data_IF_248311075197
#
_entry.id   IF_248311075197
#
_cell.length_a   1.000
_cell.length_b   1.000
_cell.length_c   1.000
_cell.angle_alpha   90.00
_cell.angle_beta   90.00
_cell.angle_gamma   90.00
#
_symmetry.space_group_name_H-M   'P 1'
#
loop_
_entity.id
_entity.type
_entity.pdbx_description
1 polymer ?
#
# COMPACT_ATOMS: atom_id res chain seq x y z
N UNK A 1 -39.78 11.77 -26.63
CA UNK A 1 -39.70 11.96 -25.20
C UNK A 1 -39.90 11.35 -23.84
N UNK A 2 -41.40 11.71 -24.22
CA UNK A 2 -42.13 10.99 -23.13
C UNK A 2 -42.32 9.72 -23.10
N UNK A 3 -42.01 8.40 -23.51
CA UNK A 3 -41.99 7.01 -23.03
C UNK A 3 -40.55 6.87 -22.78
N UNK A 4 -39.67 7.63 -22.77
CA UNK A 4 -37.93 7.11 -22.05
C UNK A 4 -38.75 7.72 -20.34
N UNK A 5 -39.83 8.28 -19.94
CA UNK A 5 -39.27 8.77 -18.35
C UNK A 5 -40.24 7.66 -18.21
N UNK A 6 -41.28 7.28 -18.71
CA UNK A 6 -42.47 6.07 -18.39
C UNK A 6 -41.64 4.88 -18.15
N UNK A 7 -40.34 4.60 -19.05
CA UNK A 7 -39.95 3.18 -18.90
C UNK A 7 -38.47 3.38 -17.66
N UNK A 8 -38.02 4.67 -17.11
CA UNK A 8 -37.44 4.89 -15.76
C UNK A 8 -38.14 4.91 -14.41
N UNK A 9 -39.31 4.98 -15.22
CA UNK A 9 -40.62 4.98 -13.80
C UNK A 9 -40.76 3.22 -13.46
N UNK A 10 -40.74 3.02 -14.52
CA UNK A 10 -41.08 1.41 -14.59
C UNK A 10 -39.97 0.37 -13.79
N UNK A 11 -38.62 1.04 -14.26
CA UNK A 11 -37.33 0.25 -13.71
C UNK A 11 -37.31 0.66 -11.61
N UNK A 12 -37.57 1.82 -11.85
CA UNK A 12 -37.53 2.10 -10.16
C UNK A 12 -38.59 1.13 -9.44
N UNK A 13 -40.08 1.37 -9.79
CA UNK A 13 -41.04 0.48 -9.49
C UNK A 13 -40.66 -1.00 -9.34
N UNK A 14 -40.24 -1.64 -10.20
CA UNK A 14 -39.37 -2.87 -10.38
C UNK A 14 -38.28 -3.24 -9.38
N UNK A 15 -37.77 -2.07 -9.20
CA UNK A 15 -36.45 -2.63 -8.54
C UNK A 15 -37.02 -2.07 -6.50
N UNK A 16 -38.00 -1.89 -6.68
CA UNK A 16 -38.33 -1.15 -5.37
C UNK A 16 -39.14 -2.60 -4.47
N UNK A 17 -40.05 -3.64 -6.00
CA UNK A 17 -40.56 -4.78 -5.27
C UNK A 17 -39.21 -6.14 -4.92
N UNK A 18 -38.87 -6.06 -5.24
CA UNK A 18 -37.52 -6.98 -5.19
C UNK A 18 -36.40 -7.10 -4.11
N UNK A 19 -36.67 -6.12 -3.34
CA UNK A 19 -35.83 -5.84 -1.78
C UNK A 19 -36.83 -5.93 -1.05
N UNK A 20 -37.34 -6.83 -0.32
CA UNK A 20 -37.98 -7.46 0.72
C UNK A 20 -36.79 -7.39 1.68
N UNK A 21 -36.73 -6.87 2.64
CA UNK A 21 -35.42 -7.49 3.56
C UNK A 21 -34.03 -6.86 3.67
N UNK A 22 -33.82 -5.55 4.04
CA UNK A 22 -33.16 -4.86 4.44
C UNK A 22 -33.35 -4.13 5.70
N UNK A 23 -34.57 -4.46 7.07
CA UNK A 23 -34.88 -4.55 7.83
C UNK A 23 -33.75 -4.79 9.05
N UNK A 24 -32.79 -4.04 9.39
CA UNK A 24 -32.21 -3.83 10.64
C UNK A 24 -31.09 -4.50 10.61
N UNK A 25 -30.01 -3.34 10.36
CA UNK A 25 -28.57 -3.38 10.80
C UNK A 25 -28.78 -2.16 12.00
N UNK A 26 -28.40 -2.75 13.42
CA UNK A 26 -28.33 -2.01 14.70
C UNK A 26 -27.14 -0.88 14.88
N UNK A 27 -27.57 0.49 14.21
CA UNK A 27 -26.61 1.74 14.34
C UNK A 27 -26.40 1.92 15.92
N UNK A 28 -25.19 0.70 16.51
CA UNK A 28 -24.95 1.30 17.92
C UNK A 28 -23.22 1.01 18.36
N UNK A 29 -22.66 1.58 17.69
CA UNK A 29 -21.06 1.32 18.10
C UNK A 29 -20.38 2.06 17.27
N UNK A 30 -20.43 3.37 16.93
CA UNK A 30 -20.03 4.19 15.98
C UNK A 30 -19.95 5.75 16.82
N UNK A 31 -19.16 5.94 18.14
CA UNK A 31 -18.79 6.99 18.83
C UNK A 31 -17.94 6.62 19.77
N UNK A 32 -16.61 5.88 19.89
CA UNK A 32 -15.50 6.00 20.43
C UNK A 32 -14.33 6.45 19.71
N UNK A 33 -14.20 6.42 18.50
CA UNK A 33 -12.87 6.16 17.63
C UNK A 33 -12.58 7.41 16.66
N UNK A 34 -12.61 8.52 17.57
CA UNK A 34 -12.36 9.80 16.69
C UNK A 34 -11.43 10.36 17.18
N UNK A 35 -11.29 10.10 19.04
CA UNK A 35 -10.64 11.14 20.31
C UNK A 35 -8.91 10.69 20.33
N UNK A 36 -8.32 10.03 19.23
CA UNK A 36 -7.06 9.85 19.68
C UNK A 36 -6.19 9.70 18.08
N UNK A 37 -6.32 10.60 17.00
CA UNK A 37 -5.53 11.01 16.44
C UNK A 37 -4.58 12.18 16.91
N UNK A 38 -4.93 13.16 17.87
CA UNK A 38 -4.35 14.60 17.78
C UNK A 38 -3.38 14.48 18.93
N UNK A 39 -3.18 13.83 19.64
CA UNK A 39 -1.93 14.32 20.41
C UNK A 39 -0.88 13.27 20.53
N UNK A 40 0.29 12.90 19.53
CA UNK A 40 1.47 12.73 19.49
C UNK A 40 1.97 12.92 18.71
N UNK A 41 1.88 14.97 18.45
CA UNK A 41 2.20 15.58 17.59
C UNK A 41 3.63 16.00 18.86
N UNK A 42 4.72 14.99 19.22
CA UNK A 42 5.97 15.25 19.95
C UNK A 42 6.84 15.66 19.19
N UNK A 43 7.07 17.14 18.90
CA UNK A 43 8.70 17.53 18.22
C UNK A 43 10.05 17.23 19.35
N UNK A 44 10.59 16.30 18.95
CA UNK A 44 12.16 16.18 19.05
C UNK A 44 12.96 16.85 17.64
N UNK A 45 13.51 18.22 18.00
CA UNK A 45 14.56 18.74 16.87
C UNK A 45 15.58 19.24 17.81
N UNK A 46 16.68 18.90 17.40
CA UNK A 46 18.07 19.31 18.09
C UNK A 46 19.03 18.46 19.06
N UNK A 47 20.18 17.96 18.38
CA UNK A 47 21.35 18.48 18.41
C UNK A 47 22.36 16.86 17.74
N UNK A 48 23.84 16.74 17.54
CA UNK A 48 24.87 17.55 17.37
C UNK A 48 25.71 16.98 16.07
N UNK A 49 26.09 17.72 15.21
CA UNK A 49 27.33 17.34 14.57
C UNK A 49 28.64 17.29 15.72
N UNK A 50 28.78 16.21 15.69
CA UNK A 50 30.31 16.12 16.24
C UNK A 50 31.07 14.98 14.99
N UNK A 51 32.12 15.12 13.89
CA UNK A 51 32.73 15.19 13.80
C UNK A 51 34.12 14.51 14.28
N UNK A 52 34.77 13.17 14.55
CA UNK A 52 35.96 12.70 15.24
C UNK A 52 36.57 11.71 13.70
N UNK A 53 37.59 12.13 13.35
CA UNK A 53 38.50 11.57 12.22
C UNK A 53 39.09 10.20 12.38
N UNK A 54 40.12 9.44 11.42
CA UNK A 54 40.96 8.58 11.01
C UNK A 54 40.33 6.98 11.47
N UNK A 55 40.69 6.29 10.32
CA UNK A 55 41.91 5.87 9.66
C UNK A 55 41.53 5.08 8.78
N UNK A 56 42.34 5.04 7.47
CA UNK A 56 42.67 4.36 6.41
C UNK A 56 42.76 2.21 6.81
N UNK A 57 42.43 1.87 6.09
CA UNK A 57 43.00 0.42 5.64
C UNK A 57 42.24 -0.53 4.28
N UNK A 58 42.73 -0.21 2.94
CA UNK A 58 43.63 -1.22 1.99
C UNK A 58 42.15 -2.04 1.18
N UNK A 59 41.75 -1.22 0.24
CA UNK A 59 41.22 -2.36 -0.83
C UNK A 59 40.73 -3.52 -0.94
N UNK A 60 39.73 -3.58 -1.09
CA UNK A 60 38.88 -4.55 -2.23
C UNK A 60 37.88 -4.21 -2.87
N UNK A 61 38.10 -4.65 -4.03
CA UNK A 61 36.87 -4.31 -5.51
C UNK A 61 36.31 -3.30 -5.57
N UNK A 62 36.32 -2.52 -6.62
CA UNK A 62 35.24 -1.62 -7.37
C UNK A 62 34.34 -2.43 -7.99
N UNK A 63 32.99 -2.28 -7.17
CA UNK A 63 32.03 -2.13 -7.76
C UNK A 63 30.93 -0.59 -7.84
N UNK A 64 31.74 -0.43 -8.97
CA UNK A 64 30.99 0.96 -9.72
C UNK A 64 29.33 0.65 -10.45
N UNK A 65 28.69 1.02 -9.16
CA UNK A 65 27.25 0.76 -9.14
C UNK A 65 27.41 2.08 -8.36
N UNK A 66 27.13 3.42 -9.15
CA UNK A 66 27.07 4.28 -8.93
C UNK A 66 25.13 4.82 -8.21
N UNK A 67 25.21 4.31 -6.92
CA UNK A 67 24.12 4.67 -6.77
C UNK A 67 24.02 6.02 -6.77
N UNK A 68 22.98 6.40 -7.90
CA UNK A 68 22.75 7.59 -7.51
C UNK A 68 21.69 7.54 -6.80
N UNK A 69 21.74 8.43 -5.54
CA UNK A 69 20.92 8.50 -4.75
C UNK A 69 19.80 9.39 -5.83
N UNK A 70 18.93 9.30 -6.10
CA UNK A 70 17.36 9.97 -7.05
C UNK A 70 17.36 10.93 -5.68
N UNK A 71 17.67 12.38 -5.51
CA UNK A 71 17.04 13.20 -4.68
C UNK A 71 15.70 13.83 -4.94
N UNK A 72 14.78 12.72 -4.52
CA UNK A 72 13.38 13.24 -4.75
C UNK A 72 13.24 14.87 -4.01
N UNK A 73 12.61 15.59 -4.43
CA UNK A 73 12.64 16.74 -4.42
C UNK A 73 11.31 17.22 -4.01
N UNK A 74 10.26 16.26 -3.85
CA UNK A 74 9.25 16.25 -3.43
C UNK A 74 8.94 16.24 -1.98
N UNK A 75 8.34 16.38 -1.70
CA UNK A 75 7.56 15.83 0.36
C UNK A 75 7.00 14.68 -0.04
N UNK A 76 7.60 13.96 1.22
CA UNK A 76 6.91 12.43 1.17
C UNK A 76 5.95 13.07 2.55
N UNK A 77 4.91 11.53 2.31
CA UNK A 77 4.46 11.74 3.47
C UNK A 77 4.69 9.55 4.43
N UNK A 78 4.64 9.97 5.40
CA UNK A 78 5.00 8.39 6.16
C UNK A 78 3.72 7.71 6.39
N UNK A 79 3.11 6.43 5.93
CA UNK A 79 1.95 5.26 6.66
C UNK A 79 2.63 3.99 6.95
N UNK A 80 1.51 3.67 8.18
CA UNK A 80 1.49 2.63 8.39
C UNK A 80 0.00 2.13 8.79
N UNK A 81 -0.19 0.83 8.16
CA UNK A 81 -0.94 0.45 8.07
C UNK A 81 -0.69 -1.41 9.01
N UNK A 82 -1.42 -1.92 9.63
CA UNK A 82 -1.84 -3.16 10.49
C UNK A 82 -3.04 -3.86 9.23
N UNK A 83 -2.32 -4.66 8.83
CA UNK A 83 -3.74 -5.65 8.40
C UNK A 83 -3.77 -6.88 8.50
N UNK A 84 -5.06 -7.79 8.56
CA UNK A 84 -4.74 -8.91 9.21
C UNK A 84 -6.25 -9.22 9.54
N UNK A 85 -6.22 -10.85 10.20
CA UNK A 85 -7.50 -11.59 10.20
C UNK A 85 -7.74 -10.55 11.87
N UNK A 86 -8.90 -10.84 12.43
CA UNK A 86 -9.19 -10.39 13.74
C UNK A 86 -8.84 -11.66 14.88
N UNK A 87 -8.89 -12.58 14.03
CA UNK A 87 -8.49 -14.07 14.98
C UNK A 87 -7.11 -13.90 15.45
N UNK A 88 -6.70 -14.72 16.77
CA UNK A 88 -5.61 -14.97 17.35
C UNK A 88 -4.55 -15.37 16.79
N UNK A 89 -4.48 -15.91 15.53
CA UNK A 89 -3.04 -16.57 14.55
C UNK A 89 -2.09 -14.66 14.41
N UNK A 90 -1.56 -14.92 15.31
CA UNK A 90 -0.59 -13.95 14.95
C UNK A 90 0.12 -13.72 13.84
N UNK A 91 0.38 -14.55 12.88
CA UNK A 91 0.99 -14.65 11.60
C UNK A 91 -0.26 -14.54 10.81
N UNK A 92 -1.30 -14.02 11.19
CA UNK A 92 -2.67 -13.59 10.62
C UNK A 92 -2.16 -12.08 10.42
N UNK A 93 -1.54 -11.59 11.00
CA UNK A 93 -1.62 -9.83 11.00
C UNK A 93 -0.07 -9.44 10.53
N UNK A 94 0.12 -8.38 10.32
CA UNK A 94 1.46 -7.90 9.11
C UNK A 94 0.96 -5.97 9.64
N UNK A 95 2.28 -5.38 10.07
CA UNK A 95 2.85 -3.92 9.54
C UNK A 95 3.24 -3.55 8.59
N UNK A 96 2.36 -2.66 7.87
CA UNK A 96 3.43 -2.23 6.68
C UNK A 96 3.21 -1.07 6.90
N UNK A 97 4.71 -0.30 6.57
CA UNK A 97 5.11 0.63 6.73
C UNK A 97 5.94 1.54 5.07
N UNK A 98 5.22 2.52 4.67
CA UNK A 98 5.96 3.18 3.69
C UNK A 98 5.92 4.34 3.86
N UNK A 99 6.62 4.91 2.56
CA UNK A 99 6.52 6.22 2.51
C UNK A 99 6.05 6.44 0.24
N UNK A 100 4.96 7.78 0.72
CA UNK A 100 4.92 8.26 -0.76
C UNK A 100 4.83 9.76 -0.89
N UNK A 101 4.53 9.85 -2.33
CA UNK A 101 4.20 11.60 -2.03
C UNK A 101 2.77 11.95 -1.90
N UNK A 102 3.07 12.83 -1.35
CA UNK A 102 1.79 13.51 -0.59
C UNK A 102 0.56 13.90 -1.63
N UNK A 103 0.50 13.82 -2.91
CA UNK A 103 -0.54 13.68 -3.88
C UNK A 103 -0.83 12.32 -4.14
N UNK A 104 0.42 11.58 -3.77
CA UNK A 104 -0.33 10.06 -4.17
C UNK A 104 -1.24 9.65 -2.77
N UNK A 105 -2.39 9.07 -2.97
CA UNK A 105 -3.36 8.00 -1.61
C UNK A 105 -3.34 6.71 -2.63
N UNK A 106 -4.14 6.28 -1.04
CA UNK A 106 -3.76 4.58 -1.49
C UNK A 106 -5.45 4.02 -1.07
N UNK A 107 -5.77 2.40 -1.49
CA UNK A 107 -6.60 2.31 -1.60
C UNK A 107 -6.55 0.71 -0.53
N UNK A 108 -6.97 0.09 0.20
CA UNK A 108 -7.06 -0.76 0.46
C UNK A 108 -8.34 -1.92 -0.43
N UNK A 109 -7.78 -2.85 -0.70
CA UNK A 109 -8.85 -3.64 -1.39
C UNK A 109 -8.58 -5.19 -0.53
N UNK A 110 -9.76 -5.66 -0.10
CA UNK A 110 -9.46 -7.37 0.81
C UNK A 110 -9.46 -6.77 2.24
N UNK A 111 -9.44 -8.24 2.77
CA UNK A 111 -9.76 -8.08 4.26
C UNK A 111 -8.63 -8.61 5.46
N UNK A 112 -7.34 -9.58 4.45
CA UNK A 112 -6.02 -9.72 5.42
C UNK A 112 -5.24 -9.43 4.78
N UNK A 113 -3.70 -9.64 5.15
CA UNK A 113 -2.76 -9.87 5.26
C UNK A 113 -2.23 -10.23 3.74
N UNK A 114 -2.78 -12.10 3.73
CA UNK A 114 -2.17 -12.93 2.89
C UNK A 114 -3.51 -12.46 1.50
N UNK A 115 -4.09 -11.82 1.17
CA UNK A 115 -4.81 -11.68 0.10
C UNK A 115 -5.33 -10.03 -0.26
N UNK A 116 -4.58 -9.19 0.40
CA UNK A 116 -4.68 -7.93 0.03
C UNK A 116 -4.44 -7.25 -1.17
N UNK A 117 -4.64 -6.36 -1.69
CA UNK A 117 -4.10 -5.67 -3.03
C UNK A 117 -4.14 -3.67 -1.88
N UNK A 118 -2.92 -3.42 -2.32
CA UNK A 118 -3.31 -1.52 -1.97
C UNK A 118 -2.89 -1.15 -3.37
N UNK A 119 -3.94 -0.39 -3.73
CA UNK A 119 -4.01 0.43 -5.23
C UNK A 119 -3.59 1.83 -4.96
N UNK A 120 -2.53 2.18 -5.58
CA UNK A 120 -1.86 3.83 -5.60
C UNK A 120 -2.41 4.49 -6.76
N UNK A 121 -2.43 5.56 -6.17
CA UNK A 121 -3.69 6.36 -6.87
C UNK A 121 -3.65 7.77 -6.75
N UNK A 122 -3.66 8.79 -8.24
CA UNK A 122 -3.63 10.47 -8.13
C UNK A 122 -4.72 10.88 -9.26
N UNK A 123 -5.52 11.81 -8.62
CA UNK A 123 -6.62 12.04 -9.26
C UNK A 123 -7.46 11.02 -9.89
N UNK A 124 -7.71 10.30 -9.47
CA UNK A 124 -8.23 8.82 -9.81
C UNK A 124 -7.86 8.27 -10.56
N UNK A 125 -6.95 8.48 -11.24
CA UNK A 125 -5.94 7.49 -11.98
C UNK A 125 -5.26 6.44 -11.36
N UNK A 126 -5.19 5.16 -11.44
CA UNK A 126 -4.55 3.95 -10.52
C UNK A 126 -2.86 4.43 -11.42
N UNK A 127 -1.96 4.18 -10.36
CA UNK A 127 -0.37 4.37 -10.45
C UNK A 127 0.11 3.14 -11.07
N UNK A 128 0.38 2.44 -9.66
CA UNK A 128 0.64 0.74 -9.29
C UNK A 128 -0.17 0.25 -8.20
N UNK A 129 0.22 -0.87 -8.32
CA UNK A 129 -0.18 -1.37 -6.99
C UNK A 129 0.55 -2.68 -6.45
N UNK A 130 0.24 -2.73 -5.53
CA UNK A 130 1.11 -3.96 -4.32
C UNK A 130 -0.24 -5.02 -4.09
N UNK A 131 0.33 -6.41 -4.69
CA UNK A 131 -0.76 -7.36 -4.39
C UNK A 131 0.39 -8.29 -3.25
N UNK A 132 -0.02 -8.88 -2.34
CA UNK A 132 0.27 -9.68 -1.40
C UNK A 132 -0.38 -11.33 -1.62
N UNK A 133 0.28 -12.46 -1.95
CA UNK A 133 -0.38 -13.40 -1.25
C UNK A 133 0.30 -14.47 -0.37
N UNK A 134 -0.76 -15.29 0.16
CA UNK A 134 0.17 -16.27 0.79
C UNK A 134 0.32 -17.02 -0.40
N UNK A 135 1.67 -18.02 -0.41
CA UNK A 135 2.63 -18.85 -0.32
C UNK A 135 3.24 -18.00 -1.78
N UNK A 136 4.67 -18.58 -1.47
CA UNK A 136 6.23 -18.43 -2.06
C UNK A 136 5.46 -19.48 -3.72
N UNK A 137 5.23 -18.49 -4.59
CA UNK A 137 5.88 -19.04 -5.77
C UNK A 137 6.88 -18.99 -6.39
N UNK A 138 7.48 -19.80 -7.19
CA UNK A 138 8.77 -19.74 -7.38
C UNK A 138 8.84 -18.61 -8.69
N UNK A 139 9.80 -17.85 -9.29
CA UNK A 139 9.71 -17.19 -9.82
C UNK A 139 9.61 -17.29 -11.29
N UNK A 140 9.99 -18.26 -11.77
CA UNK A 140 9.26 -18.44 -13.18
C UNK A 140 7.96 -18.93 -13.14
N UNK A 141 6.97 -19.34 -11.82
CA UNK A 141 5.70 -19.10 -11.87
C UNK A 141 5.25 -17.69 -11.70
N UNK A 142 5.66 -16.96 -11.15
CA UNK A 142 5.48 -15.54 -11.02
C UNK A 142 5.35 -15.17 -12.36
N UNK A 143 6.66 -14.97 -13.15
CA UNK A 143 6.53 -14.73 -14.79
C UNK A 143 5.67 -15.26 -15.40
N UNK A 144 5.41 -16.53 -14.84
CA UNK A 144 3.98 -16.79 -15.87
C UNK A 144 2.93 -16.39 -15.78
N UNK A 145 2.37 -15.89 -14.14
CA UNK A 145 0.78 -15.83 -13.96
C UNK A 145 0.64 -13.97 -13.86
N UNK A 146 1.94 -13.47 -13.79
CA UNK A 146 1.91 -11.78 -13.75
C UNK A 146 3.25 -11.40 -14.16
N UNK A 147 2.96 -11.50 -15.80
CA UNK A 147 3.73 -11.27 -16.86
C UNK A 147 4.21 -9.86 -16.71
N UNK A 148 3.59 -8.64 -16.19
CA UNK A 148 3.77 -7.43 -15.91
C UNK A 148 4.27 -6.90 -14.79
N UNK A 149 4.20 -8.08 -13.70
CA UNK A 149 5.10 -7.95 -12.44
C UNK A 149 7.28 -6.89 -12.92
N UNK A 150 6.53 -5.72 -12.14
CA UNK A 150 7.95 -4.73 -12.43
C UNK A 150 8.97 -5.26 -11.11
N UNK A 151 7.97 -5.52 -9.63
CA UNK A 151 9.51 -6.43 -9.37
C UNK A 151 8.45 -6.82 -8.13
N UNK A 152 9.16 -8.21 -7.42
CA UNK A 152 8.49 -8.99 -6.75
C UNK A 152 9.50 -9.32 -5.81
N UNK A 153 8.80 -10.05 -4.28
CA UNK A 153 10.00 -10.42 -3.16
C UNK A 153 9.19 -11.53 -2.61
N UNK A 154 9.81 -12.47 -1.74
CA UNK A 154 9.29 -13.37 -0.64
C UNK A 154 9.54 -12.99 0.72
N UNK A 155 8.99 -12.52 1.04
CA UNK A 155 9.42 -11.51 2.89
C UNK A 155 7.73 -12.16 3.60
N UNK A 156 8.41 -12.61 4.67
CA UNK A 156 7.37 -13.24 5.97
C UNK A 156 6.39 -14.29 5.67
N UNK A 157 6.84 -15.37 4.72
CA UNK A 157 5.76 -16.52 3.88
C UNK A 157 5.01 -15.68 2.62
N UNK A 158 5.11 -14.79 2.45
CA UNK A 158 4.33 -14.06 1.25
C UNK A 158 5.24 -13.67 0.35
N UNK A 159 4.23 -13.78 -0.94
CA UNK A 159 4.74 -13.22 -2.29
C UNK A 159 4.13 -11.74 -2.32
N UNK A 160 4.77 -10.53 -2.61
CA UNK A 160 4.77 -9.37 -2.64
C UNK A 160 4.91 -8.96 -4.34
N UNK A 161 3.96 -8.76 -5.26
CA UNK A 161 4.32 -8.44 -6.34
C UNK A 161 3.86 -6.99 -6.71
N UNK A 162 5.15 -6.14 -7.19
CA UNK A 162 4.47 -4.71 -7.59
C UNK A 162 4.14 -4.73 -8.73
N UNK A 163 3.64 -3.88 -9.53
CA UNK A 163 2.98 -3.78 -10.80
C UNK A 163 2.40 -2.27 -10.82
N UNK A 164 3.78 -1.37 -12.07
CA UNK A 164 3.63 -0.02 -12.85
C UNK A 164 2.17 0.11 -13.75
N UNK A 165 1.23 0.26 -13.38
CA UNK A 165 -0.29 0.39 -13.91
C UNK A 165 0.06 1.82 -15.40
N UNK A 166 1.17 2.76 -15.15
CA UNK A 166 1.15 4.10 -15.60
C UNK A 166 2.75 4.55 -15.65
N UNK A 167 3.83 3.79 -16.87
CA UNK A 167 4.64 4.53 -16.75
C UNK A 167 5.43 5.72 -16.51
N UNK A 168 4.34 6.72 -16.39
CA UNK A 168 4.68 8.09 -16.00
C UNK A 168 5.03 8.76 -14.34
N UNK A 169 4.81 7.13 -13.91
CA UNK A 169 4.90 7.41 -12.37
C UNK A 169 6.05 6.36 -11.73
N UNK A 170 6.78 5.51 -12.39
CA UNK A 170 7.80 4.32 -12.43
C UNK A 170 8.66 5.20 -10.88
N UNK A 171 9.11 6.38 -10.92
CA UNK A 171 9.98 7.16 -10.09
C UNK A 171 9.43 7.32 -8.70
N UNK A 172 7.87 7.16 -8.90
CA UNK A 172 7.27 6.93 -7.47
C UNK A 172 6.98 5.74 -7.09
N UNK A 173 7.15 4.77 -7.52
CA UNK A 173 6.86 3.41 -7.74
C UNK A 173 8.00 3.20 -6.84
N UNK A 174 9.64 3.36 -7.47
CA UNK A 174 10.59 2.68 -6.82
C UNK A 174 10.78 3.67 -5.68
N UNK A 175 10.42 4.69 -5.74
CA UNK A 175 10.36 5.67 -3.84
C UNK A 175 9.47 4.30 -2.84
N UNK A 176 8.31 3.76 -3.30
CA UNK A 176 7.36 3.10 -2.06
C UNK A 176 8.30 1.60 -2.18
N UNK A 177 8.94 0.93 -3.40
CA UNK A 177 9.53 0.20 -3.37
C UNK A 177 10.27 0.00 -1.93
N UNK A 178 11.41 1.20 -2.13
CA UNK A 178 12.57 1.59 -1.59
C UNK A 178 12.10 1.54 -0.13
N UNK A 179 11.20 2.10 0.08
CA UNK A 179 10.81 2.37 1.61
C UNK A 179 9.87 1.59 2.03
N UNK A 180 9.26 0.45 1.52
CA UNK A 180 8.03 -0.43 1.77
C UNK A 180 8.96 -1.54 2.61
N UNK A 181 8.04 -2.03 3.95
CA UNK A 181 8.91 -2.51 4.90
C UNK A 181 7.39 -3.42 5.36
N UNK A 182 8.16 -4.74 5.65
CA UNK A 182 6.42 -5.95 6.36
C UNK A 182 7.48 -5.79 7.70
N UNK A 183 6.59 -5.74 9.19
CA UNK A 183 6.98 -5.90 9.94
C UNK A 183 8.40 -5.65 10.39
N UNK A 184 8.65 -4.65 9.81
CA UNK A 184 10.09 -3.76 10.17
C UNK A 184 11.06 -4.08 9.13
N UNK A 185 10.67 -5.15 8.44
CA UNK A 185 11.88 -6.01 7.17
C UNK A 185 11.51 -5.47 5.96
N UNK A 186 12.46 -4.97 5.05
CA UNK A 186 12.42 -4.24 3.80
C UNK A 186 11.85 -5.41 2.87
N UNK A 187 10.96 -4.58 2.23
CA UNK A 187 10.55 -5.66 0.97
C UNK A 187 10.77 -6.36 -0.45
N UNK A 188 11.84 -5.22 -1.10
CA UNK A 188 12.33 -5.18 -2.12
C UNK A 188 14.05 -5.16 -1.72
#
# INVERSE_FOLDING_TARGET
>A
MFILAILILIGIFAFSQFMPELKKINFGGISGWFSKIGDNLSQETEENLNSDEFEETDEAAENDFADEDVEYVGDLQSYTLELGRSEADIQSKRTYTFYLPVDIVFELQGVDASSSILLFKKDEQELFKLSNFDYAKTDDQIDEFWPTADEYSFVGGHTNILELEDDDYEDEMYIFADTLKIDDEPVF
#
